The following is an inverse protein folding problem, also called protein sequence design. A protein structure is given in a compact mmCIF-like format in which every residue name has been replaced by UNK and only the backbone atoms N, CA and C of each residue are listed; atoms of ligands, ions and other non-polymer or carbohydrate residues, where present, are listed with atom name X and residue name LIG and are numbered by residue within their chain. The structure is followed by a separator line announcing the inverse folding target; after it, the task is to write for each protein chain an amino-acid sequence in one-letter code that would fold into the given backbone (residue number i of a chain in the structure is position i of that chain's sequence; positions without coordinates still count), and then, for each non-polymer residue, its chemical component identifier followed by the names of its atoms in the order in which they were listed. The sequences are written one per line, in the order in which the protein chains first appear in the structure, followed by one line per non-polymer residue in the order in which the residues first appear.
data_IF_407129021367
#
_entry.id   IF_407129021367
#
_cell.length_a   1.000
_cell.length_b   1.000
_cell.length_c   1.000
_cell.angle_alpha   90.00
_cell.angle_beta   90.00
_cell.angle_gamma   90.00
#
_symmetry.space_group_name_H-M   'P 1'
#
loop_
_entity.id
_entity.type
_entity.pdbx_description
1 polymer ?
#
# COMPACT_ATOMS: atom_id res chain seq x y z
N UNK A 1 24.95 -30.56 17.83
CA UNK A 1 24.14 -29.50 18.86
C UNK A 1 24.22 -27.97 17.52
N UNK A 2 23.32 -28.17 17.01
CA UNK A 2 22.92 -27.36 15.66
C UNK A 2 22.98 -25.59 16.04
N UNK A 3 23.56 -24.95 15.39
CA UNK A 3 24.10 -23.31 15.67
C UNK A 3 22.87 -22.66 14.93
N UNK A 4 21.66 -23.08 15.22
CA UNK A 4 20.70 -21.91 14.84
C UNK A 4 20.17 -20.67 15.16
N UNK A 5 21.08 -19.48 14.31
CA UNK A 5 20.47 -18.33 14.33
C UNK A 5 20.34 -18.04 13.37
N UNK A 6 20.54 -17.72 12.23
CA UNK A 6 19.88 -17.20 10.74
C UNK A 6 18.89 -18.08 10.31
N UNK A 7 18.26 -18.93 10.93
CA UNK A 7 16.96 -19.64 10.11
C UNK A 7 15.69 -18.74 10.83
N UNK A 8 15.34 -18.29 12.03
CA UNK A 8 14.76 -17.41 12.65
C UNK A 8 14.49 -15.90 11.69
N UNK A 9 15.68 -15.57 10.98
CA UNK A 9 15.59 -14.18 10.63
C UNK A 9 14.80 -14.40 9.09
N UNK A 10 14.93 -15.87 8.31
CA UNK A 10 14.64 -15.71 7.71
C UNK A 10 13.21 -16.50 7.41
N UNK A 11 12.62 -17.06 8.58
CA UNK A 11 11.26 -16.99 9.01
C UNK A 11 10.55 -16.00 9.33
N UNK A 12 10.99 -15.43 9.67
CA UNK A 12 10.47 -13.75 10.06
C UNK A 12 10.19 -13.07 8.51
N UNK A 13 10.94 -13.17 7.85
CA UNK A 13 11.19 -12.19 6.28
C UNK A 13 9.69 -12.88 5.73
N UNK A 14 10.00 -14.76 5.69
CA UNK A 14 8.92 -15.52 4.66
C UNK A 14 7.17 -14.80 5.64
N UNK A 15 7.07 -14.65 7.02
CA UNK A 15 5.75 -14.15 7.82
C UNK A 15 5.40 -13.06 7.25
N UNK A 16 6.53 -11.93 7.11
CA UNK A 16 5.85 -10.44 6.33
C UNK A 16 5.68 -10.35 5.52
N UNK A 17 6.04 -11.05 4.59
CA UNK A 17 5.84 -11.52 3.09
C UNK A 17 4.41 -12.20 2.93
N UNK A 18 4.60 -13.44 3.57
CA UNK A 18 2.73 -14.12 3.71
C UNK A 18 1.75 -13.32 4.42
N UNK A 19 1.85 -12.11 5.33
CA UNK A 19 1.15 -11.31 5.83
C UNK A 19 0.77 -10.14 4.99
N UNK A 20 1.78 -9.39 3.92
CA UNK A 20 1.47 -8.79 3.18
C UNK A 20 1.02 -9.35 1.29
N UNK A 21 1.25 -10.54 1.08
CA UNK A 21 0.92 -11.37 0.43
C UNK A 21 -0.77 -11.41 0.36
N UNK A 22 -0.89 -11.98 1.81
CA UNK A 22 -2.57 -12.06 2.79
C UNK A 22 -3.71 -10.72 2.03
N UNK A 23 -2.63 -9.57 2.76
CA UNK A 23 -3.37 -8.41 2.55
C UNK A 23 -3.83 -7.94 1.02
N UNK A 24 -3.30 -8.28 0.19
CA UNK A 24 -2.89 -8.15 -1.27
C UNK A 24 -4.76 -9.67 -1.92
N UNK A 25 -4.50 -10.88 -1.35
CA UNK A 25 -5.78 -11.65 -1.88
C UNK A 25 -6.53 -11.54 -1.24
N UNK A 26 -6.76 -10.62 0.13
CA UNK A 26 -8.25 -10.87 0.92
C UNK A 26 -8.86 -9.62 0.54
N UNK A 27 -8.23 -8.47 0.06
CA UNK A 27 -9.00 -7.16 -0.26
C UNK A 27 -10.21 -7.50 -1.51
N UNK A 28 -9.68 -9.00 -2.52
CA UNK A 28 -10.48 -8.91 -3.54
C UNK A 28 -12.31 -9.39 -2.64
N UNK A 29 -12.43 -9.59 -1.45
CA UNK A 29 -13.32 -10.05 -0.59
C UNK A 29 -14.31 -8.28 0.31
N UNK A 30 -13.15 -7.76 0.33
CA UNK A 30 -14.46 -6.72 0.76
C UNK A 30 -14.94 -5.38 0.38
N UNK A 31 -15.05 -5.93 -0.93
CA UNK A 31 -15.89 -4.71 -1.67
C UNK A 31 -17.46 -5.52 -2.12
N UNK A 32 -17.65 -5.79 -0.60
CA UNK A 32 -19.70 -6.08 -0.86
C UNK A 32 -20.19 -4.50 -0.91
N UNK A 33 -20.80 -4.12 -2.13
CA UNK A 33 -21.84 -3.68 -1.98
C UNK A 33 -22.40 -3.85 -3.35
N UNK A 34 -23.78 -4.53 -2.59
CA UNK A 34 -24.97 -4.71 -3.69
C UNK A 34 -25.34 -3.80 -3.54
N UNK A 35 -25.95 -3.65 -5.10
CA UNK A 35 -27.11 -2.89 -5.89
C UNK A 35 -27.04 -3.45 -7.28
N UNK A 36 -28.22 -4.51 -7.22
CA UNK A 36 -28.85 -4.52 -8.37
C UNK A 36 -28.42 -3.79 -10.07
N UNK A 37 -27.78 -4.33 -10.87
CA UNK A 37 -27.96 -4.57 -12.82
C UNK A 37 -26.66 -4.63 -12.81
N UNK A 38 -27.12 -5.72 -14.24
CA UNK A 38 -25.70 -5.82 -15.08
C UNK A 38 -24.67 -6.88 -14.61
N UNK A 39 -24.53 -8.07 -15.62
CA UNK A 39 -23.32 -9.04 -15.22
C UNK A 39 -22.22 -8.14 -14.99
N UNK A 40 -20.98 -8.52 -14.21
CA UNK A 40 -20.38 -7.60 -14.66
C UNK A 40 -18.96 -8.31 -15.60
N UNK A 41 -19.06 -7.25 -16.13
CA UNK A 41 -17.55 -6.64 -16.83
C UNK A 41 -16.76 -6.86 -15.75
N UNK A 42 -15.92 -7.91 -15.92
CA UNK A 42 -14.90 -8.01 -14.88
C UNK A 42 -13.64 -7.47 -15.05
N UNK A 43 -13.97 -6.31 -15.99
CA UNK A 43 -13.01 -5.11 -16.37
C UNK A 43 -13.59 -3.90 -15.51
N UNK A 44 -12.82 -3.35 -14.34
CA UNK A 44 -13.41 -1.86 -13.75
C UNK A 44 -12.85 -1.14 -15.01
N UNK A 45 -13.47 -0.25 -15.56
CA UNK A 45 -13.53 0.92 -16.19
C UNK A 45 -12.68 1.99 -15.35
N UNK A 46 -11.83 2.61 -16.45
CA UNK A 46 -11.07 3.73 -16.95
C UNK A 46 -11.21 4.50 -15.58
N UNK A 47 -12.68 4.88 -15.30
CA UNK A 47 -12.93 5.98 -14.69
C UNK A 47 -12.99 5.38 -13.11
N UNK A 48 -13.65 4.81 -12.95
CA UNK A 48 -13.46 3.09 -11.79
C UNK A 48 -11.82 3.07 -11.32
N UNK A 49 -10.59 2.91 -12.20
CA UNK A 49 -9.28 2.87 -12.12
C UNK A 49 -8.61 4.41 -11.01
N UNK A 50 -8.95 5.13 -12.13
CA UNK A 50 -8.61 6.83 -11.59
C UNK A 50 -9.63 6.91 -10.35
N UNK A 51 -10.41 6.44 -10.01
CA UNK A 51 -11.08 6.75 -8.75
C UNK A 51 -10.56 5.77 -7.52
N UNK A 52 -10.05 4.72 -7.62
CA UNK A 52 -9.55 3.58 -6.78
C UNK A 52 -7.77 4.13 -6.84
N UNK A 53 -7.21 4.81 -7.72
CA UNK A 53 -6.20 5.08 -7.78
C UNK A 53 -5.94 6.52 -6.62
N UNK A 54 -7.14 7.23 -7.08
CA UNK A 54 -6.93 8.53 -6.03
C UNK A 54 -7.21 7.66 -4.42
N UNK A 55 -7.71 7.02 -4.34
CA UNK A 55 -8.43 6.56 -2.83
C UNK A 55 -7.12 5.94 -2.21
N UNK A 56 -6.71 5.61 -2.93
CA UNK A 56 -4.76 4.45 -2.51
C UNK A 56 -4.30 5.46 -2.68
N UNK A 57 -3.80 6.50 -3.42
CA UNK A 57 -2.94 8.05 -3.17
C UNK A 57 -3.49 8.43 -1.63
N UNK A 58 -4.76 8.79 -1.55
CA UNK A 58 -5.19 9.43 -0.11
C UNK A 58 -4.62 8.84 1.35
N UNK A 59 -5.05 7.00 0.79
CA UNK A 59 -5.04 6.59 1.88
C UNK A 59 -3.19 5.80 2.34
N UNK A 60 -2.59 6.34 1.52
CA UNK A 60 -1.05 6.01 1.19
C UNK A 60 -0.66 7.15 1.98
N UNK A 61 -0.99 8.49 1.86
CA UNK A 61 -0.36 9.96 2.33
C UNK A 61 -1.08 9.85 4.11
N UNK A 62 -2.29 9.53 4.15
CA UNK A 62 -2.51 9.59 5.39
C UNK A 62 -1.98 8.42 6.48
N UNK A 63 -1.49 7.45 5.94
CA UNK A 63 -0.72 6.14 6.55
C UNK A 63 0.47 6.56 6.44
N UNK A 64 1.50 7.83 5.94
CA UNK A 64 2.39 8.95 5.61
C UNK A 64 2.87 9.21 6.79
N UNK A 65 1.59 10.09 7.11
CA UNK A 65 1.50 11.48 7.74
C UNK A 65 1.52 10.80 9.49
N UNK A 66 0.89 9.60 9.80
CA UNK A 66 0.52 8.63 10.67
C UNK A 66 2.34 8.16 11.52
N UNK A 67 2.86 7.19 10.40
CA UNK A 67 4.14 7.18 10.77
C UNK A 67 5.25 8.35 10.89
N UNK A 68 5.04 9.30 10.22
CA UNK A 68 5.77 10.27 10.54
C UNK A 68 5.63 10.98 11.97
N UNK A 69 4.36 11.09 12.41
CA UNK A 69 3.98 10.92 13.69
C UNK A 69 4.94 10.53 14.90
N UNK A 70 4.45 8.86 14.66
CA UNK A 70 5.07 8.33 15.60
C UNK A 70 6.87 8.27 15.18
N UNK A 71 7.17 8.07 14.34
CA UNK A 71 8.84 8.84 14.47
C UNK A 71 9.12 9.51 15.23
N UNK A 72 8.43 10.69 15.06
CA UNK A 72 8.80 12.02 15.99
C UNK A 72 8.41 11.89 17.10
N UNK A 73 7.32 10.59 17.56
CA UNK A 73 7.37 10.40 19.20
C UNK A 73 8.09 9.49 19.44
N UNK A 74 8.45 8.90 19.03
CA UNK A 74 10.00 7.81 19.46
C UNK A 74 11.28 8.29 19.40
N UNK A 75 11.02 9.28 18.18
CA UNK A 75 12.80 10.24 18.54
C UNK A 75 12.52 10.92 19.76
N UNK A 76 11.62 11.41 20.03
CA UNK A 76 11.59 12.64 21.68
C UNK A 76 11.46 11.33 22.84
N UNK A 77 10.83 10.82 22.98
CA UNK A 77 10.85 9.13 24.29
C UNK A 77 12.07 8.97 24.13
N UNK A 78 13.45 9.15 23.06
CA UNK A 78 14.51 8.80 23.07
C UNK A 78 14.25 6.97 23.27
N UNK A 79 13.76 6.55 22.46
CA UNK A 79 13.22 5.65 22.60
C UNK A 79 13.95 4.33 21.17
N UNK A 80 14.33 3.06 21.39
CA UNK A 80 14.79 1.79 20.42
C UNK A 80 15.07 2.78 18.58
N UNK A 81 16.57 3.14 18.75
CA UNK A 81 16.97 3.39 17.32
C UNK A 81 16.63 2.72 16.13
N UNK A 82 16.48 0.97 16.68
CA UNK A 82 16.06 0.53 15.45
C UNK A 82 14.49 0.44 15.02
N UNK A 83 13.98 0.68 15.87
CA UNK A 83 12.33 0.80 15.66
C UNK A 83 12.46 2.07 14.41
N UNK A 84 13.07 3.24 15.05
CA UNK A 84 13.02 4.51 14.31
C UNK A 84 13.49 4.33 13.02
N UNK A 85 14.31 3.79 12.75
CA UNK A 85 14.92 3.41 11.23
C UNK A 85 14.11 2.55 10.61
N UNK A 86 13.48 1.22 11.28
CA UNK A 86 12.19 0.51 10.37
C UNK A 86 11.24 1.97 9.62
N UNK A 87 10.75 2.26 10.76
CA UNK A 87 9.76 3.15 10.49
C UNK A 87 10.16 4.18 9.79
N UNK A 88 11.45 4.54 9.06
CA UNK A 88 11.86 5.72 8.51
C UNK A 88 11.59 5.08 6.69
N UNK A 89 12.17 3.99 7.02
CA UNK A 89 11.95 3.00 5.43
C UNK A 89 11.16 2.91 5.32
N UNK A 90 9.83 2.85 6.10
CA UNK A 90 8.54 2.15 5.44
C UNK A 90 8.43 3.41 5.09
N UNK A 91 8.16 4.82 5.65
CA UNK A 91 7.61 6.04 5.08
C UNK A 91 8.17 6.83 3.80
N UNK A 92 9.38 6.12 3.43
CA UNK A 92 10.33 6.00 2.00
C UNK A 92 9.85 5.70 1.17
N UNK A 93 9.08 4.42 1.79
CA UNK A 93 9.11 3.03 0.40
C UNK A 93 7.09 3.84 0.31
N UNK A 94 6.51 4.49 1.39
CA UNK A 94 5.45 5.27 0.89
C UNK A 94 5.58 5.84 -0.22
N UNK A 95 6.42 7.28 -0.08
CA UNK A 95 6.96 8.12 -0.40
C UNK A 95 6.71 7.80 -2.36
N UNK A 96 7.57 6.46 -2.10
CA UNK A 96 8.32 5.84 -3.86
C UNK A 96 6.56 5.40 -4.20
N UNK A 97 5.89 4.54 -3.61
CA UNK A 97 4.49 4.11 -3.90
C UNK A 97 3.71 5.08 -4.05
N UNK A 98 3.62 6.63 -3.27
CA UNK A 98 2.52 7.54 -3.98
C UNK A 98 3.30 7.86 -5.48
N UNK A 99 4.63 8.11 -5.62
CA UNK A 99 4.83 8.97 -6.39
C UNK A 99 4.04 8.08 -7.56
N UNK A 100 4.51 6.23 -7.52
CA UNK A 100 4.32 5.33 -8.94
C UNK A 100 3.07 5.72 -9.20
N UNK A 101 1.67 5.47 -8.35
CA UNK A 101 0.51 5.46 -8.19
C UNK A 101 0.06 7.52 -8.89
N UNK A 102 0.79 8.50 -8.85
CA UNK A 102 0.40 9.85 -9.55
C UNK A 102 0.95 9.60 -10.63
N UNK A 103 1.56 8.60 -11.34
CA UNK A 103 2.21 8.30 -12.90
C UNK A 103 1.13 7.29 -13.24
N UNK A 104 0.92 6.64 -12.53
CA UNK A 104 -0.42 5.64 -12.81
C UNK A 104 -1.83 7.07 -13.39
N UNK A 105 -2.42 7.65 -12.43
CA UNK A 105 -2.81 8.25 -12.61
C UNK A 105 -2.48 9.36 -13.49
N UNK A 106 -1.81 9.88 -14.06
CA UNK A 106 -1.49 10.56 -15.62
C UNK A 106 -1.84 9.80 -16.48
N UNK A 107 -0.76 8.57 -15.99
CA UNK A 107 -1.56 7.20 -18.03
C UNK A 107 -3.11 7.04 -17.95
N UNK A 108 -3.70 6.83 -16.86
CA UNK A 108 -5.19 6.63 -16.94
C UNK A 108 -5.70 8.00 -17.60
N UNK A 109 -5.83 8.76 -16.82
CA UNK A 109 -6.13 10.45 -17.48
C UNK A 109 -6.22 10.24 -19.15
N UNK A 110 -4.66 10.06 -19.14
CA UNK A 110 -4.49 10.49 -20.53
C UNK A 110 -5.10 9.17 -21.77
N UNK A 111 -5.36 8.12 -21.24
CA UNK A 111 -6.07 7.14 -22.06
C UNK A 111 -7.39 7.21 -22.06
N UNK A 112 -8.36 7.88 -21.24
CA UNK A 112 -9.49 7.94 -20.61
C UNK A 112 -9.93 9.84 -22.07
N UNK A 113 -9.13 10.46 -21.94
CA UNK A 113 -8.95 11.28 -22.66
C UNK A 113 -8.91 10.65 -24.48
N UNK A 114 -8.18 10.17 -24.88
CA UNK A 114 -7.74 9.85 -26.46
C UNK A 114 -9.32 8.64 -26.46
N UNK A 115 -9.95 8.08 -25.62
CA UNK A 115 -10.93 7.41 -25.94
C UNK A 115 -11.93 8.30 -25.91
N UNK A 116 -12.03 9.53 -25.59
CA UNK A 116 -13.34 10.38 -25.27
C UNK A 116 -13.27 11.76 -26.92
N UNK A 117 -12.15 11.54 -27.66
CA UNK A 117 -12.09 12.16 -28.72
C UNK A 117 -12.34 11.39 -30.16
#
# INVERSE_FOLDING_TARGET
MFRSKNQFKIIHLCLIAFIGLLFIFNNHQLMAMNNNEAGPSNNPSIEEMIIDTKNKIRDNANKKVNIEKEISQERNNQNNLQKIENLTQISNNLTLLIKNQKEQLKTYRKLLNTLND
#
